data_IF_400966259253
#
_entry.id   IF_400966259253
#
_cell.length_a   1.000
_cell.length_b   1.000
_cell.length_c   1.000
_cell.angle_alpha   90.00
_cell.angle_beta   90.00
_cell.angle_gamma   90.00
#
_symmetry.space_group_name_H-M   'P 1'
#
loop_
_entity.id
_entity.type
_entity.pdbx_description
1 polymer ?
#
# COMPACT_ATOMS: atom_id res chain seq x y z
N UNK A 1 15.67 3.27 6.25
CA UNK A 1 14.71 2.89 7.36
C UNK A 1 13.78 4.69 7.06
N UNK A 2 12.34 4.16 7.28
CA UNK A 2 11.72 5.74 7.47
C UNK A 2 11.67 5.91 9.17
N UNK A 3 11.93 6.93 9.34
CA UNK A 3 11.59 7.66 10.64
C UNK A 3 9.99 7.48 10.99
N UNK A 4 10.00 7.22 12.27
CA UNK A 4 8.44 6.84 12.97
C UNK A 4 7.67 8.00 12.59
N UNK A 5 8.19 9.45 12.78
CA UNK A 5 7.13 10.03 12.47
C UNK A 5 6.84 10.28 11.43
N UNK A 6 7.85 10.52 9.97
CA UNK A 6 7.53 10.26 8.63
C UNK A 6 6.73 9.16 8.38
N UNK A 7 6.76 8.17 8.72
CA UNK A 7 5.78 6.93 8.66
C UNK A 7 4.41 7.49 9.08
N UNK A 8 4.29 7.68 9.91
CA UNK A 8 2.90 8.39 10.31
C UNK A 8 2.48 9.28 9.50
N UNK A 9 2.79 10.03 9.14
CA UNK A 9 3.07 11.17 7.83
C UNK A 9 2.23 10.90 6.47
N UNK A 10 3.45 9.50 6.24
CA UNK A 10 3.18 9.29 4.66
C UNK A 10 2.01 8.63 4.84
N UNK A 11 1.66 7.35 6.29
CA UNK A 11 -0.04 6.79 5.98
C UNK A 11 -1.27 7.95 6.19
N UNK A 12 -0.98 8.88 7.15
CA UNK A 12 -2.05 9.69 6.96
C UNK A 12 -2.13 10.19 5.93
N UNK A 13 -1.48 10.67 4.83
CA UNK A 13 -1.60 11.01 3.27
C UNK A 13 -2.37 9.96 2.32
N UNK A 14 -1.76 8.62 2.92
CA UNK A 14 -2.58 7.41 2.26
C UNK A 14 -3.66 7.07 2.89
N UNK A 15 -4.20 7.30 4.03
CA UNK A 15 -5.46 6.93 4.13
C UNK A 15 -6.75 7.70 3.83
N UNK A 16 -6.68 8.56 3.39
CA UNK A 16 -7.63 9.59 2.95
C UNK A 16 -7.45 9.10 1.20
N UNK A 17 -6.55 8.51 0.84
CA UNK A 17 -6.61 7.90 -0.57
C UNK A 17 -6.96 6.63 -0.98
N UNK A 18 -7.66 6.24 -1.88
CA UNK A 18 -8.21 5.17 -2.44
C UNK A 18 -7.15 4.75 -4.04
N UNK A 19 -6.35 3.64 -3.87
CA UNK A 19 -6.01 3.07 -5.38
C UNK A 19 -6.78 1.92 -6.12
N UNK A 20 -6.42 1.60 -7.27
CA UNK A 20 -6.77 0.33 -8.15
C UNK A 20 -5.57 -0.45 -8.18
N UNK A 21 -5.80 -1.33 -8.44
CA UNK A 21 -4.93 -2.23 -8.79
C UNK A 21 -4.28 -2.05 -10.31
N UNK A 22 -2.91 -1.32 -10.85
CA UNK A 22 -3.19 -1.53 -12.23
C UNK A 22 -2.53 -3.05 -13.09
N UNK A 23 -2.60 -4.12 -12.26
CA UNK A 23 -2.58 -5.45 -12.70
C UNK A 23 -2.84 -6.84 -11.42
N UNK A 24 -3.35 -7.57 -12.06
CA UNK A 24 -3.80 -9.13 -10.84
C UNK A 24 -2.87 -8.65 -10.15
N UNK A 25 -2.78 -9.34 -8.85
CA UNK A 25 -2.15 -8.93 -7.73
C UNK A 25 -2.14 -10.08 -6.85
N UNK A 26 -1.56 -11.07 -6.52
CA UNK A 26 -1.55 -12.05 -5.57
C UNK A 26 -1.20 -11.61 -4.11
N UNK A 27 -2.22 -11.16 -3.31
CA UNK A 27 -2.25 -10.83 -1.86
C UNK A 27 -2.10 -12.18 -1.26
N UNK A 28 -2.37 -13.15 -1.12
CA UNK A 28 -2.16 -14.67 -0.16
C UNK A 28 -1.81 -15.64 -1.09
N UNK A 29 -1.27 -16.84 -0.67
CA UNK A 29 -1.82 -17.91 -1.60
C UNK A 29 -3.13 -18.31 -1.93
N UNK A 30 -3.93 -18.25 -1.53
CA UNK A 30 -5.28 -18.64 -1.84
C UNK A 30 -6.18 -17.32 -2.29
N UNK A 31 -5.73 -16.41 -2.74
CA UNK A 31 -5.80 -15.19 -3.08
C UNK A 31 -5.38 -14.29 -3.81
N UNK A 32 -5.90 -13.85 -5.02
CA UNK A 32 -5.73 -12.67 -6.19
C UNK A 32 -6.80 -12.17 -6.31
N UNK A 33 -6.29 -10.75 -6.48
CA UNK A 33 -6.74 -9.39 -6.59
C UNK A 33 -6.83 -8.91 -8.40
N UNK A 34 -8.30 -9.17 -8.73
CA UNK A 34 -7.94 -8.11 -9.81
C UNK A 34 -7.50 -7.18 -10.09
N UNK A 35 -6.97 -6.89 -11.68
CA UNK A 35 -6.64 -5.65 -12.26
C UNK A 35 -8.31 -4.68 -11.94
N UNK A 36 -8.09 -3.44 -11.53
CA UNK A 36 -8.85 -2.35 -10.96
C UNK A 36 -9.61 -2.21 -9.62
N UNK A 37 -9.19 -3.24 -9.27
CA UNK A 37 -9.60 -3.63 -7.35
C UNK A 37 -9.12 -2.40 -6.76
N UNK A 38 -10.24 -1.87 -6.21
CA UNK A 38 -10.08 -0.59 -5.42
C UNK A 38 -9.79 -1.34 -4.09
N UNK A 39 -8.09 -0.60 -3.74
CA UNK A 39 -7.68 -0.93 -2.28
C UNK A 39 -7.25 0.60 -1.52
N UNK A 40 -7.33 0.58 -0.43
CA UNK A 40 -6.67 1.26 0.90
C UNK A 40 -5.10 0.96 0.54
N UNK A 41 -4.35 1.83 1.30
CA UNK A 41 -2.95 1.70 1.12
C UNK A 41 -2.25 1.36 2.79
N UNK A 42 -1.40 0.90 3.04
CA UNK A 42 -0.76 1.32 4.48
C UNK A 42 0.84 0.58 4.55
N UNK A 43 1.09 1.56 5.08
CA UNK A 43 2.90 1.61 4.84
C UNK A 43 3.35 1.02 6.34
N UNK A 44 4.12 -0.06 6.12
CA UNK A 44 4.92 -0.63 7.89
C UNK A 44 5.83 -0.66 7.33
N UNK A 45 6.93 -0.07 8.40
CA UNK A 45 8.02 0.19 8.15
C UNK A 45 8.90 -0.84 9.44
N UNK A 46 9.46 -1.38 9.28
CA UNK A 46 10.06 -1.76 10.59
C UNK A 46 11.89 -2.18 10.20
N UNK A 47 12.77 -2.43 11.17
CA UNK A 47 14.17 -1.80 10.92
C UNK A 47 14.75 -2.75 10.19
N UNK A 48 14.25 -3.62 9.90
CA UNK A 48 14.74 -5.03 8.54
C UNK A 48 13.28 -4.93 7.36
N UNK A 49 12.69 -4.36 7.22
CA UNK A 49 11.51 -4.47 6.60
C UNK A 49 10.71 -3.28 6.13
N UNK A 50 10.66 -2.78 4.81
CA UNK A 50 9.27 -2.30 4.05
C UNK A 50 8.35 -2.82 3.47
N UNK A 51 6.94 -2.94 4.15
CA UNK A 51 5.88 -3.68 4.08
C UNK A 51 4.96 -2.97 3.31
N UNK A 52 4.37 -3.11 2.32
CA UNK A 52 3.02 -2.22 1.63
C UNK A 52 1.97 -3.39 1.89
N UNK A 53 1.20 -2.97 2.78
CA UNK A 53 0.16 -3.45 3.13
C UNK A 53 -1.08 -3.32 2.01
N UNK A 54 -2.21 -3.80 1.73
CA UNK A 54 -3.27 -3.16 1.49
C UNK A 54 -4.30 -4.14 1.51
N UNK A 55 -5.68 -3.03 1.76
CA UNK A 55 -6.85 -3.76 2.25
C UNK A 55 -8.48 -3.24 1.22
N UNK A 56 -9.43 -4.10 0.96
CA UNK A 56 -10.38 -3.10 -0.05
C UNK A 56 -11.01 -2.68 0.58
N UNK A 57 -11.74 -0.80 -0.29
CA UNK A 57 -12.59 -0.25 0.46
C UNK A 57 -13.47 -0.10 1.68
N UNK A 58 -14.11 -1.88 1.22
CA UNK A 58 -15.40 -2.22 2.15
C UNK A 58 -14.47 -2.71 3.63
N UNK A 59 -13.55 -3.29 3.96
CA UNK A 59 -12.94 -3.36 4.87
C UNK A 59 -12.05 -2.91 5.93
N UNK A 60 -12.27 -2.42 7.36
CA UNK A 60 -10.97 -1.81 8.16
C UNK A 60 -9.60 -2.86 7.83
N UNK A 61 -9.04 -1.40 8.25
CA UNK A 61 -7.12 -1.93 8.41
C UNK A 61 -6.63 -3.13 8.65
N UNK A 62 -7.75 -3.11 9.63
CA UNK A 62 -7.39 -4.46 10.49
C UNK A 62 -7.57 -5.74 9.73
N UNK A 63 -8.20 -5.64 7.94
CA UNK A 63 -7.96 -6.86 7.08
C UNK A 63 -6.56 -6.61 5.96
N UNK A 64 -5.82 -5.43 6.33
CA UNK A 64 -5.24 -5.69 5.75
C UNK A 64 -3.93 -6.71 6.51
N UNK A 65 -3.77 -7.50 7.56
CA UNK A 65 -3.21 -8.57 8.22
C UNK A 65 -3.59 -9.73 7.47
N UNK A 66 -1.96 -9.75 6.75
CA UNK A 66 -1.89 -11.27 6.05
C UNK A 66 -2.21 -10.78 4.51
N UNK A 67 -2.39 -9.29 4.22
CA UNK A 67 -2.40 -9.13 2.70
C UNK A 67 -1.61 -8.24 2.25
N UNK A 68 -0.81 -8.59 2.01
CA UNK A 68 0.65 -7.78 1.50
C UNK A 68 0.76 -7.93 0.21
N UNK A 69 0.77 -6.61 -0.54
CA UNK A 69 0.79 -6.16 -1.94
C UNK A 69 2.19 -6.20 -2.32
N UNK A 70 3.30 -5.62 -1.92
CA UNK A 70 4.85 -5.61 -2.13
C UNK A 70 5.66 -5.80 -0.70
N UNK A 71 7.02 -6.21 -0.61
CA UNK A 71 7.30 -5.58 0.42
C UNK A 71 8.80 -6.11 -0.14
N UNK A 72 9.51 -5.24 0.98
CA UNK A 72 11.27 -5.04 0.42
C UNK A 72 11.82 -5.60 1.09
N UNK A 73 12.37 -6.69 1.28
CA UNK A 73 13.54 -7.77 2.06
C UNK A 73 14.99 -6.70 1.63
N UNK A 74 15.36 -6.40 2.91
CA UNK A 74 16.37 -5.49 3.18
C UNK A 74 17.58 -6.30 3.50
N UNK A 75 18.61 -6.19 2.53
CA UNK A 75 20.02 -6.22 2.42
C UNK A 75 20.30 -4.52 1.79
N UNK A 76 19.00 -4.03 1.43
CA UNK A 76 19.70 -2.42 0.66
C UNK A 76 19.20 -1.30 1.24
N UNK A 77 17.86 -1.74 2.45
CA UNK A 77 17.09 -0.73 3.18
C UNK A 77 18.19 -0.19 4.24
N UNK A 78 19.14 -0.82 4.73
CA UNK A 78 19.97 -0.40 5.59
C UNK A 78 20.46 0.68 5.22
N UNK A 79 20.89 0.74 4.11
CA UNK A 79 21.09 1.56 3.31
C UNK A 79 21.36 3.21 2.94
N UNK A 80 19.97 3.00 2.71
CA UNK A 80 19.45 4.41 2.67
C UNK A 80 18.23 4.56 2.98
N UNK A 81 17.91 5.98 3.54
CA UNK A 81 16.74 6.72 3.97
C UNK A 81 15.64 6.74 3.16
N UNK A 82 14.34 5.97 3.14
CA UNK A 82 13.22 6.42 2.55
C UNK A 82 12.93 7.16 2.41
N UNK A 83 12.07 8.23 1.69
CA UNK A 83 11.41 9.71 2.09
C UNK A 83 10.20 9.25 1.39
N UNK A 84 9.15 10.16 1.38
CA UNK A 84 7.59 9.71 0.95
C UNK A 84 7.42 9.74 -0.66
N UNK A 85 8.54 10.27 -1.16
CA UNK A 85 8.71 9.81 -2.58
C UNK A 85 8.92 9.12 -3.00
N UNK A 86 10.04 8.04 -2.12
CA UNK A 86 10.22 6.63 -2.38
C UNK A 86 9.30 5.80 -2.74
N UNK A 87 8.51 6.30 -1.69
CA UNK A 87 7.23 5.23 -1.67
C UNK A 87 6.26 5.44 -2.31
N UNK A 88 5.98 6.88 -2.62
CA UNK A 88 5.73 7.22 -3.92
C UNK A 88 5.65 6.86 -5.16
N UNK A 89 6.63 6.77 -5.47
CA UNK A 89 7.33 6.12 -6.86
C UNK A 89 6.76 4.73 -6.66
N UNK A 90 7.60 3.95 -5.61
CA UNK A 90 6.72 2.09 -5.28
C UNK A 90 5.11 1.97 -5.46
N UNK A 91 4.40 2.97 -4.69
CA UNK A 91 3.22 2.69 -4.99
C UNK A 91 2.75 3.22 -6.01
N UNK A 92 3.06 4.06 -6.79
CA UNK A 92 2.70 4.11 -8.28
C UNK A 92 3.00 3.51 -9.35
N UNK A 93 4.16 2.65 -9.13
CA UNK A 93 4.49 1.39 -10.10
C UNK A 93 3.36 0.25 -10.08
N UNK A 94 2.55 -0.05 -8.93
CA UNK A 94 2.19 -1.06 -8.73
C UNK A 94 0.21 -0.28 -9.01
N UNK A 95 -0.20 0.64 -8.28
CA UNK A 95 -0.97 1.30 -8.22
C UNK A 95 -1.42 2.40 -9.17
N UNK A 96 -2.73 2.64 -8.95
CA UNK A 96 -3.41 4.06 -10.11
C UNK A 96 -3.72 4.71 -9.07
N UNK A 97 -3.55 6.45 -8.39
CA UNK A 97 -4.70 6.72 -7.38
C UNK A 97 -6.07 7.12 -8.13
N UNK A 98 -7.08 6.37 -7.34
CA UNK A 98 -8.41 6.01 -8.15
C UNK A 98 -9.35 7.59 -6.96
N UNK A 99 -9.96 8.54 -8.27
CA UNK A 99 -10.54 9.45 -7.51
C UNK A 99 -11.43 9.20 -6.74
N UNK A 100 -11.69 9.43 -5.40
CA UNK A 100 -12.71 8.51 -4.61
C UNK A 100 -14.06 9.25 -5.25
N UNK A 101 -14.17 10.09 -6.05
CA UNK A 101 -15.16 10.89 -6.45
C UNK A 101 -15.87 10.52 -7.65
N UNK A 102 -15.46 9.52 -8.19
CA UNK A 102 -15.72 8.43 -9.28
C UNK A 102 -15.54 7.38 -8.98
N UNK A 103 -15.94 6.49 -8.08
CA UNK A 103 -16.04 5.64 -7.09
C UNK A 103 -17.91 5.38 -7.06
N UNK A 104 -18.18 4.85 -8.05
CA UNK A 104 -19.53 4.27 -8.27
C UNK A 104 -19.80 2.75 -7.58
N UNK A 105 -19.08 2.96 -6.18
CA UNK A 105 -19.84 1.85 -5.32
C UNK A 105 -21.43 1.45 -5.89
N UNK A 106 -21.79 0.58 -6.72
CA UNK A 106 -22.92 -0.39 -7.17
C UNK A 106 -23.27 -0.85 -5.74
N UNK A 107 -24.16 -0.32 -5.05
CA UNK A 107 -25.01 -1.05 -3.52
C UNK A 107 -26.00 -1.72 -4.32
#
# INVERSE_FOLDING_TARGET
MIEKEKLREINDFYDDKVFSLKEDLRVSDSEVWKKGTMVRLYVESTPSLLKLKIYPLTESRESSTGKLAAYLINDDVKKKKYNQSDVEAWVNQKFLLADPKKIKIKK
#
